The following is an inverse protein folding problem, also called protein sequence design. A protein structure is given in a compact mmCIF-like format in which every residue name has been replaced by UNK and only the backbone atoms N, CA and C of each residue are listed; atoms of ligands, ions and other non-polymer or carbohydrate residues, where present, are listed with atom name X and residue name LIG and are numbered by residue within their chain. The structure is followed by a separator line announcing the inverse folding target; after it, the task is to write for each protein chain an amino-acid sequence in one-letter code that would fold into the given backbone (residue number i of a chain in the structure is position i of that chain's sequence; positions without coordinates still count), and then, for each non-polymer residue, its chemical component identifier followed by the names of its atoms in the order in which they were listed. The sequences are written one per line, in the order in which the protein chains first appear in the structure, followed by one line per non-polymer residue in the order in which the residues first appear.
data_IF_554414335904
#
_entry.id   IF_554414335904
#
_cell.length_a   1.000
_cell.length_b   1.000
_cell.length_c   1.000
_cell.angle_alpha   90.00
_cell.angle_beta   90.00
_cell.angle_gamma   90.00
#
_symmetry.space_group_name_H-M   'P 1'
#
loop_
_entity.id
_entity.type
_entity.pdbx_description
1 polymer ?
#
# COMPACT_ATOMS: atom_id res chain seq x y z
N UNK A 1 -36.20 -4.08 -0.99
CA UNK A 1 -35.60 -4.12 -0.02
C UNK A 1 -35.09 -4.89 1.21
N UNK A 2 -36.39 -5.83 0.91
CA UNK A 2 -36.84 -7.38 2.14
C UNK A 2 -35.37 -8.16 1.45
N UNK A 3 -35.01 -8.10 -0.02
CA UNK A 3 -34.38 -8.92 -0.66
C UNK A 3 -32.75 -9.24 -0.74
N UNK A 4 -32.45 -7.87 -0.16
CA UNK A 4 -31.31 -6.98 0.38
C UNK A 4 -30.42 -7.77 1.55
N UNK A 5 -31.73 -7.14 2.62
CA UNK A 5 -31.60 -8.01 3.87
C UNK A 5 -31.10 -9.54 4.14
N UNK A 6 -32.32 -10.05 3.85
CA UNK A 6 -32.11 -11.44 3.05
C UNK A 6 -30.71 -11.99 2.91
N UNK A 7 -30.32 -11.52 1.54
CA UNK A 7 -28.61 -11.54 1.16
C UNK A 7 -27.53 -11.55 1.89
N UNK A 8 -27.72 -10.54 2.85
CA UNK A 8 -26.83 -10.10 3.99
C UNK A 8 -26.49 -10.88 5.17
N UNK A 9 -28.13 -11.33 5.44
CA UNK A 9 -28.13 -12.44 6.88
C UNK A 9 -27.80 -13.87 6.50
N UNK A 10 -27.74 -14.00 4.67
CA UNK A 10 -27.17 -15.59 4.47
C UNK A 10 -25.94 -15.29 4.25
N UNK A 11 -25.17 -13.96 4.06
CA UNK A 11 -23.60 -14.15 3.80
C UNK A 11 -22.95 -13.92 5.23
N UNK A 12 -23.80 -13.42 6.05
CA UNK A 12 -23.27 -13.30 7.61
C UNK A 12 -23.20 -14.61 8.22
N UNK A 13 -24.43 -16.08 7.96
CA UNK A 13 -24.46 -16.90 8.01
C UNK A 13 -23.26 -17.71 7.81
N UNK A 14 -23.05 -18.01 6.13
CA UNK A 14 -21.70 -18.69 5.79
C UNK A 14 -20.78 -18.41 6.64
N UNK A 15 -20.83 -16.82 7.02
CA UNK A 15 -19.26 -16.56 7.22
C UNK A 15 -19.02 -16.48 8.64
N UNK A 16 -20.08 -16.86 9.49
CA UNK A 16 -19.95 -16.82 11.09
C UNK A 16 -19.93 -18.82 10.92
N UNK A 17 -20.80 -19.81 10.22
CA UNK A 17 -20.49 -21.01 10.26
C UNK A 17 -18.77 -21.24 9.63
N UNK A 18 -18.00 -20.48 9.08
CA UNK A 18 -17.04 -20.76 8.16
C UNK A 18 -15.83 -20.20 9.68
N UNK A 19 -15.92 -18.83 10.57
CA UNK A 19 -15.51 -18.76 11.89
C UNK A 19 -15.39 -19.80 12.63
N UNK A 20 -16.37 -20.14 12.79
CA UNK A 20 -16.63 -21.56 13.95
C UNK A 20 -15.83 -22.77 13.63
N UNK A 21 -15.15 -23.02 12.47
CA UNK A 21 -14.46 -24.20 11.89
C UNK A 21 -13.25 -24.15 12.31
N UNK A 22 -12.78 -22.99 12.51
CA UNK A 22 -11.19 -21.80 13.07
C UNK A 22 -11.04 -22.70 13.98
N UNK A 23 -9.80 -22.87 14.58
CA UNK A 23 -9.21 -22.59 15.67
C UNK A 23 -9.17 -21.50 16.39
N UNK A 24 -9.61 -21.10 17.78
CA UNK A 24 -9.78 -20.33 18.37
C UNK A 24 -8.21 -19.16 18.43
N UNK A 25 -7.10 -19.75 18.10
CA UNK A 25 -6.01 -18.95 17.90
C UNK A 25 -5.71 -18.44 16.94
N UNK A 26 -6.56 -18.76 15.79
CA UNK A 26 -6.56 -18.08 14.34
C UNK A 26 -7.99 -17.37 13.88
N UNK A 27 -8.75 -17.63 14.76
CA UNK A 27 -10.02 -16.30 14.57
C UNK A 27 -9.49 -14.96 14.51
N UNK A 28 -8.71 -14.62 15.29
CA UNK A 28 -8.38 -13.57 15.43
C UNK A 28 -7.13 -12.88 14.46
N UNK A 29 -6.88 -14.09 13.92
CA UNK A 29 -6.64 -13.38 12.67
C UNK A 29 -7.08 -13.74 11.11
N UNK A 30 -8.23 -14.15 11.08
CA UNK A 30 -8.89 -14.51 10.08
C UNK A 30 -9.97 -13.48 10.19
N UNK A 31 -10.40 -12.89 10.94
CA UNK A 31 -11.15 -11.38 11.32
C UNK A 31 -10.52 -10.57 10.83
N UNK A 32 -9.12 -10.01 10.67
CA UNK A 32 -7.74 -9.33 10.20
C UNK A 32 -7.54 -9.30 9.04
N UNK A 33 -7.72 -10.75 8.21
CA UNK A 33 -7.64 -10.65 6.67
C UNK A 33 -8.75 -10.55 5.83
N UNK A 34 -9.59 -10.54 6.77
CA UNK A 34 -11.32 -10.23 5.88
C UNK A 34 -10.76 -8.85 5.75
N UNK A 35 -10.10 -8.02 6.77
CA UNK A 35 -10.39 -6.75 6.58
C UNK A 35 -8.76 -6.34 6.40
N UNK A 36 -7.93 -6.79 5.27
CA UNK A 36 -6.78 -6.58 4.62
C UNK A 36 -6.00 -5.15 4.96
N UNK A 37 -6.78 -4.33 4.73
CA UNK A 37 -6.22 -2.91 5.05
C UNK A 37 -6.17 -2.09 6.63
N UNK A 38 -6.54 -3.26 7.41
CA UNK A 38 -5.92 -3.06 8.98
C UNK A 38 -4.24 -2.90 9.12
N UNK A 39 -3.80 -4.09 8.49
CA UNK A 39 -2.68 -4.08 8.36
C UNK A 39 -1.76 -3.29 7.97
N UNK A 40 -1.97 -1.91 6.80
CA UNK A 40 -1.32 -0.96 7.21
C UNK A 40 -1.48 -0.32 8.39
N UNK A 41 -2.56 -0.26 9.36
CA UNK A 41 -2.42 0.92 10.66
C UNK A 41 -1.53 -0.01 11.72
N UNK A 42 -1.49 -1.44 11.39
CA UNK A 42 -0.99 -2.46 12.25
C UNK A 42 0.83 -1.71 12.15
N UNK A 43 1.08 -1.57 10.54
CA UNK A 43 2.57 -1.47 10.28
C UNK A 43 2.71 0.07 11.01
N UNK A 44 2.17 0.88 10.98
CA UNK A 44 2.14 2.25 11.58
C UNK A 44 2.44 2.23 13.16
N UNK A 45 1.64 1.44 14.00
CA UNK A 45 1.26 1.07 15.06
C UNK A 45 2.58 0.89 15.22
N UNK A 46 3.12 -0.54 14.59
CA UNK A 46 4.43 -1.35 15.16
C UNK A 46 5.65 -0.19 15.14
N UNK A 47 5.75 0.63 13.99
CA UNK A 47 6.82 0.99 13.40
C UNK A 47 6.86 2.64 14.87
N UNK A 48 5.67 2.70 14.97
CA UNK A 48 5.86 3.88 16.19
C UNK A 48 6.57 3.52 17.61
N UNK A 49 6.15 1.92 17.87
CA UNK A 49 5.91 1.55 19.18
C UNK A 49 7.16 0.74 19.33
N UNK A 50 7.55 -0.06 18.46
CA UNK A 50 8.30 -1.52 18.64
C UNK A 50 10.07 -0.65 18.30
N UNK A 51 10.55 -0.22 19.15
CA UNK A 51 11.90 -0.05 19.15
C UNK A 51 13.08 -0.45 18.62
N UNK A 52 12.76 -1.68 18.32
CA UNK A 52 13.43 -2.48 17.62
C UNK A 52 13.41 -2.45 16.07
N UNK A 53 11.91 -2.12 16.06
CA UNK A 53 12.21 -1.85 14.24
C UNK A 53 12.07 0.06 13.66
N UNK A 54 11.97 0.68 14.67
CA UNK A 54 11.78 2.09 13.92
C UNK A 54 13.51 2.79 14.12
N UNK A 55 14.26 2.56 15.53
CA UNK A 55 15.48 3.36 15.82
C UNK A 55 16.78 2.42 14.21
N UNK A 56 16.56 1.36 14.26
CA UNK A 56 17.34 0.91 13.13
C UNK A 56 16.92 1.34 11.65
N UNK A 57 15.80 1.46 11.63
CA UNK A 57 15.17 2.30 10.21
C UNK A 57 15.50 3.77 10.32
N UNK A 58 15.43 4.25 11.27
CA UNK A 58 15.81 6.13 11.52
C UNK A 58 17.74 5.98 11.05
N UNK A 59 18.42 5.41 11.76
CA UNK A 59 19.70 5.27 11.90
C UNK A 59 20.07 4.84 10.55
N UNK A 60 19.75 3.92 9.90
CA UNK A 60 19.54 3.86 8.27
C UNK A 60 19.37 5.15 7.33
N UNK A 61 18.93 6.11 7.77
CA UNK A 61 18.22 6.58 6.67
C UNK A 61 18.46 7.91 7.15
N UNK A 62 18.91 8.24 8.57
CA UNK A 62 19.67 9.68 9.36
C UNK A 62 20.19 10.64 8.49
N UNK A 63 21.46 9.93 8.03
CA UNK A 63 22.56 10.57 6.99
C UNK A 63 21.74 11.39 5.64
N UNK A 64 20.84 10.14 4.93
CA UNK A 64 19.80 10.32 3.73
C UNK A 64 19.21 11.86 3.71
N UNK A 65 18.62 11.21 5.54
CA UNK A 65 17.19 12.26 5.30
C UNK A 65 18.43 14.07 5.86
N UNK A 66 19.31 14.19 6.52
CA UNK A 66 19.85 15.45 6.50
C UNK A 66 20.21 15.93 5.14
N UNK A 67 21.05 15.05 4.67
CA UNK A 67 21.52 15.43 3.20
C UNK A 67 20.01 16.44 2.48
N UNK A 68 19.15 15.59 2.30
CA UNK A 68 18.38 15.55 1.39
C UNK A 68 17.15 16.75 1.90
N UNK A 69 17.22 17.06 3.57
CA UNK A 69 16.64 18.43 4.11
C UNK A 69 17.77 19.28 3.36
N UNK A 70 18.82 19.71 3.76
CA UNK A 70 19.75 20.58 3.52
C UNK A 70 19.40 21.12 2.36
N UNK A 71 19.81 20.22 1.07
CA UNK A 71 19.77 20.29 -0.28
C UNK A 71 17.61 20.66 -0.20
N UNK A 72 17.05 20.14 0.21
CA UNK A 72 15.43 20.62 -0.10
C UNK A 72 15.74 22.03 0.65
N UNK A 73 15.91 22.86 1.61
CA UNK A 73 16.18 24.10 2.31
C UNK A 73 16.26 25.06 1.30
N UNK A 74 17.99 24.79 0.80
CA UNK A 74 18.57 25.47 0.09
C UNK A 74 17.81 25.77 -1.21
N UNK A 75 16.90 24.63 -1.66
CA UNK A 75 16.65 24.56 -3.21
C UNK A 75 14.94 25.62 -2.85
N UNK A 76 14.50 25.48 -1.36
CA UNK A 76 12.92 26.09 -1.37
C UNK A 76 13.50 27.59 -1.14
N UNK A 77 14.72 27.68 -0.70
CA UNK A 77 14.74 28.94 -0.59
C UNK A 77 15.34 29.81 -1.22
N UNK A 78 15.68 29.11 -2.41
CA UNK A 78 16.06 30.20 -3.89
C UNK A 78 15.24 29.77 -4.83
N UNK A 79 14.01 29.26 -4.50
CA UNK A 79 12.94 28.84 -5.61
C UNK A 79 11.27 29.33 -5.36
N UNK A 80 11.25 29.51 -3.91
CA UNK A 80 9.84 29.91 -4.06
C UNK A 80 9.17 30.98 -4.03
N UNK A 81 9.86 32.01 -3.74
CA UNK A 81 9.51 33.36 -4.51
C UNK A 81 9.16 33.79 -6.15
N UNK A 82 10.42 32.53 -6.75
CA UNK A 82 9.82 32.68 -8.05
C UNK A 82 8.41 31.41 -8.72
N UNK A 83 8.35 30.59 -7.99
CA UNK A 83 7.31 29.71 -7.87
C UNK A 83 6.20 30.20 -7.79
N UNK A 84 6.28 31.01 -6.38
CA UNK A 84 5.19 31.55 -5.81
C UNK A 84 4.29 32.49 -7.16
N UNK A 85 5.21 33.61 -7.53
CA UNK A 85 4.86 34.68 -8.50
C UNK A 85 4.85 33.99 -10.09
N UNK A 86 4.86 33.05 -10.44
CA UNK A 86 4.48 32.17 -11.30
C UNK A 86 3.71 31.70 -11.01
N UNK A 87 2.85 30.94 -9.96
CA UNK A 87 1.21 30.55 -9.82
C UNK A 87 0.60 31.49 -9.33
N UNK A 88 1.06 32.29 -8.92
CA UNK A 88 0.18 33.98 -9.15
C UNK A 88 0.04 34.35 -10.50
N UNK A 89 0.60 34.37 -11.26
CA UNK A 89 0.51 35.01 -12.51
C UNK A 89 -0.21 33.48 -13.26
N UNK A 90 -0.14 32.56 -13.17
CA UNK A 90 -1.01 31.38 -13.62
C UNK A 90 -2.63 31.18 -13.27
N UNK A 91 -2.65 31.70 -12.09
CA UNK A 91 -3.90 31.30 -11.63
C UNK A 91 -4.71 32.46 -11.96
N UNK A 92 -4.44 33.60 -11.86
CA UNK A 92 -5.13 34.50 -12.23
C UNK A 92 -5.51 35.28 -13.35
N UNK A 93 -4.47 34.71 -14.41
CA UNK A 93 -4.83 34.58 -15.64
C UNK A 93 -5.66 32.99 -16.34
N UNK A 94 -6.61 32.15 -15.40
CA UNK A 94 -7.11 31.27 -15.61
C UNK A 94 -8.52 31.37 -14.64
N UNK A 95 -8.99 32.42 -15.09
CA UNK A 95 -10.16 32.43 -14.18
C UNK A 95 -11.62 31.21 -14.44
N UNK A 96 -11.43 30.21 -15.22
CA UNK A 96 -12.35 29.59 -15.81
C UNK A 96 -12.20 28.00 -14.67
N UNK A 97 -10.95 28.19 -14.36
CA UNK A 97 -10.71 26.83 -13.45
C UNK A 97 -11.01 26.28 -12.13
N UNK A 98 -11.12 27.69 -11.47
CA UNK A 98 -11.46 27.85 -9.97
C UNK A 98 -12.43 28.23 -9.33
N UNK A 99 -13.55 27.81 -8.73
CA UNK A 99 -14.34 27.99 -7.94
C UNK A 99 -13.79 28.63 -6.84
N UNK A 100 -12.35 28.48 -6.43
CA UNK A 100 -11.28 29.22 -5.04
C UNK A 100 -11.11 30.77 -5.21
N UNK A 101 -11.91 31.18 -6.26
CA UNK A 101 -11.94 32.73 -5.81
C UNK A 101 -12.13 33.28 -4.62
N UNK A 102 -12.60 32.46 -4.00
CA UNK A 102 -12.70 33.21 -2.39
C UNK A 102 -11.37 32.59 -1.68
N UNK A 103 -10.65 33.25 -0.71
CA UNK A 103 -10.32 32.29 0.32
C UNK A 103 -10.28 30.97 1.18
N UNK A 104 -11.32 30.53 0.64
CA UNK A 104 -12.30 29.11 0.84
C UNK A 104 -11.67 27.97 0.70
N UNK A 105 -10.91 27.19 0.60
CA UNK A 105 -10.80 25.37 0.00
C UNK A 105 -11.70 24.86 1.32
N UNK A 106 -12.82 24.42 0.16
CA UNK A 106 -14.05 23.27 1.01
C UNK A 106 -14.61 23.89 2.03
N UNK A 107 -15.13 25.58 2.16
CA UNK A 107 -15.55 26.30 2.51
C UNK A 107 -14.88 26.49 3.68
N UNK A 108 -13.50 26.12 4.06
CA UNK A 108 -12.69 26.47 5.40
C UNK A 108 -11.48 28.03 4.49
N UNK A 109 -11.85 28.83 5.62
CA UNK A 109 -10.91 29.63 5.37
C UNK A 109 -9.68 29.78 5.27
N UNK A 110 -8.53 29.52 4.65
CA UNK A 110 -6.63 28.86 4.81
C UNK A 110 -6.15 30.14 5.69
N UNK A 111 -5.36 29.78 6.39
CA UNK A 111 -4.22 30.54 6.86
C UNK A 111 -3.48 31.17 6.01
N UNK A 112 -3.27 31.42 5.11
CA UNK A 112 -2.69 31.45 3.67
C UNK A 112 -3.07 32.02 2.48
N UNK A 113 -3.21 33.03 2.20
CA UNK A 113 -3.30 32.97 0.48
C UNK A 113 -3.31 32.12 -0.50
N UNK A 114 -4.37 31.61 -0.96
CA UNK A 114 -4.35 30.55 -1.95
C UNK A 114 -3.36 30.27 -2.88
N UNK A 115 -2.48 30.98 -3.19
CA UNK A 115 -1.36 31.30 -3.69
C UNK A 115 -0.31 30.33 -3.07
N UNK A 116 -0.24 31.02 -1.98
CA UNK A 116 1.04 30.55 -1.42
C UNK A 116 0.60 28.86 -0.78
N UNK A 117 -0.61 28.35 -0.19
CA UNK A 117 -0.98 27.40 -0.75
C UNK A 117 -0.75 26.18 -1.72
N UNK A 118 -1.22 26.64 -3.01
CA UNK A 118 -0.27 26.17 -4.10
C UNK A 118 0.99 25.86 -3.88
N UNK A 119 1.22 26.90 -3.77
CA UNK A 119 3.42 27.36 -3.89
C UNK A 119 4.11 25.62 -2.96
N UNK A 120 3.58 26.09 -1.48
CA UNK A 120 3.40 25.39 -0.64
C UNK A 120 3.35 23.38 -0.83
N UNK A 121 2.35 23.06 -1.56
CA UNK A 121 2.09 21.89 -1.98
C UNK A 121 2.73 21.49 -3.29
N UNK A 122 3.31 22.57 -4.44
CA UNK A 122 3.83 22.20 -5.38
C UNK A 122 5.82 22.04 -4.62
N UNK A 123 5.99 22.67 -4.11
CA UNK A 123 7.28 22.80 -3.03
C UNK A 123 7.60 21.43 -2.55
N UNK A 124 6.59 20.98 -1.51
CA UNK A 124 6.17 19.55 -1.01
C UNK A 124 6.43 18.59 -2.12
N UNK A 125 5.91 18.38 -3.28
CA UNK A 125 6.54 17.44 -3.95
C UNK A 125 7.63 17.51 -5.17
N UNK A 126 8.60 18.53 -4.66
CA UNK A 126 10.01 18.77 -5.52
C UNK A 126 10.70 18.42 -3.74
N UNK A 127 10.76 18.68 -2.35
CA UNK A 127 10.75 18.39 -1.83
C UNK A 127 11.21 16.66 -1.94
N UNK A 128 10.07 15.94 -1.68
CA UNK A 128 9.80 14.99 -1.58
C UNK A 128 11.04 14.35 -2.71
N UNK A 129 10.91 14.63 -3.91
CA UNK A 129 11.66 13.70 -4.88
C UNK A 129 13.30 14.50 -4.79
N UNK A 130 13.36 15.43 -4.05
CA UNK A 130 15.45 15.15 -3.31
C UNK A 130 15.42 14.46 -2.27
N UNK A 131 14.69 14.26 -1.39
CA UNK A 131 14.22 13.60 -0.50
C UNK A 131 14.38 12.19 -0.73
N UNK A 132 13.18 11.49 -1.92
CA UNK A 132 13.76 10.01 -2.48
C UNK A 132 15.13 10.01 -3.17
N UNK A 133 15.94 10.88 -4.16
CA UNK A 133 17.31 10.67 -4.50
C UNK A 133 18.44 10.25 -3.46
N UNK A 134 18.28 11.26 -2.06
CA UNK A 134 19.24 10.91 -1.02
C UNK A 134 18.77 9.99 -0.42
N UNK A 135 17.62 9.40 -0.43
CA UNK A 135 17.11 8.20 0.80
C UNK A 135 16.79 6.98 -0.06
N UNK A 136 17.41 7.29 -1.89
CA UNK A 136 16.79 5.94 -2.64
C UNK A 136 17.69 4.30 -2.31
N UNK A 137 18.87 4.76 -1.64
CA UNK A 137 19.52 3.02 -1.37
C UNK A 137 19.13 2.55 -0.13
N UNK A 138 19.54 4.11 0.79
CA UNK A 138 19.33 3.75 2.14
C UNK A 138 18.04 3.26 2.65
N UNK A 139 16.90 3.79 1.87
CA UNK A 139 15.24 3.38 2.68
C UNK A 139 15.05 2.03 1.92
N UNK A 140 15.63 1.49 0.92
CA UNK A 140 15.38 -0.14 0.97
C UNK A 140 16.20 -0.92 1.29
N UNK A 141 17.32 -0.67 2.23
CA UNK A 141 18.17 -1.26 3.04
C UNK A 141 17.31 -1.25 4.24
N UNK A 142 16.37 -0.35 4.70
CA UNK A 142 15.82 -0.07 5.85
C UNK A 142 14.32 -0.93 5.62
N UNK A 143 13.73 -0.76 4.85
CA UNK A 143 12.71 -1.50 4.11
C UNK A 143 12.86 -2.83 4.86
N UNK A 144 13.84 -3.79 3.73
CA UNK A 144 14.31 -5.63 4.36
C UNK A 144 14.67 -4.88 5.51
N UNK A 145 15.22 -4.51 6.61
CA UNK A 145 15.63 -4.55 7.54
C UNK A 145 14.54 -4.93 8.37
N UNK A 146 13.54 -3.76 8.43
CA UNK A 146 12.17 -3.87 9.11
C UNK A 146 11.34 -4.98 8.94
N UNK A 147 11.63 -5.74 7.36
CA UNK A 147 10.67 -7.25 7.69
C UNK A 147 11.19 -7.77 7.99
N UNK A 148 12.81 -8.41 7.91
CA UNK A 148 13.13 -9.24 8.64
C UNK A 148 13.05 -8.88 10.70
N UNK A 149 13.27 -7.85 10.64
CA UNK A 149 13.23 -7.64 12.39
C UNK A 149 11.49 -7.81 12.63
N UNK A 150 10.72 -7.69 11.69
CA UNK A 150 9.20 -7.78 11.83
C UNK A 150 8.27 -9.18 11.68
N UNK A 151 9.53 -10.25 11.12
CA UNK A 151 9.45 -11.81 10.98
C UNK A 151 10.17 -12.23 12.64
N UNK A 152 10.89 -12.20 13.10
CA UNK A 152 12.32 -11.94 13.85
C UNK A 152 11.01 -12.27 15.08
N UNK A 153 10.38 -10.96 15.28
CA UNK A 153 9.35 -10.64 16.18
C UNK A 153 8.36 -11.28 16.67
N UNK A 154 8.12 -12.77 15.86
CA UNK A 154 6.71 -13.61 15.56
C UNK A 154 7.78 -14.91 16.46
N UNK A 155 9.22 -14.79 16.48
CA UNK A 155 9.55 -16.08 17.67
C UNK A 155 9.85 -17.15 16.38
N UNK A 156 9.42 -17.11 15.50
CA UNK A 156 9.27 -18.39 14.31
C UNK A 156 10.36 -19.21 13.54
N UNK A 157 10.57 -20.20 13.88
CA UNK A 157 11.75 -19.99 12.84
C UNK A 157 11.92 -20.58 11.72
N UNK A 158 12.64 -21.12 10.50
CA UNK A 158 12.46 -21.29 9.13
C UNK A 158 11.60 -21.94 8.69
N UNK A 159 11.35 -23.13 9.45
CA UNK A 159 10.43 -24.23 8.99
C UNK A 159 8.94 -23.90 9.38
N UNK A 160 8.74 -22.49 9.61
CA UNK A 160 7.34 -21.65 9.84
C UNK A 160 6.93 -21.54 8.00
N UNK A 161 7.58 -21.54 7.20
CA UNK A 161 7.20 -21.13 5.59
C UNK A 161 7.57 -22.46 5.21
N UNK A 162 5.79 -23.43 4.91
CA UNK A 162 6.10 -24.46 4.18
C UNK A 162 5.64 -24.03 3.29
N UNK A 163 5.91 -24.97 2.43
CA UNK A 163 5.39 -25.41 0.58
C UNK A 163 3.94 -24.58 0.66
N UNK A 164 3.53 -24.00 -0.59
CA UNK A 164 2.26 -23.60 -0.81
C UNK A 164 1.54 -25.22 -1.12
N UNK A 165 0.26 -24.71 -0.23
CA UNK A 165 -1.06 -25.59 -0.27
C UNK A 165 -1.94 -24.77 -0.86
N UNK A 166 -3.03 -25.42 -2.10
CA UNK A 166 -3.87 -25.01 -2.77
C UNK A 166 -5.08 -24.58 -2.37
N UNK A 167 -5.77 -23.54 -2.13
CA UNK A 167 -7.29 -23.34 -1.19
C UNK A 167 -8.43 -23.69 -2.14
N UNK A 168 -8.12 -23.67 -3.00
CA UNK A 168 -9.17 -23.99 -4.21
C UNK A 168 -9.39 -25.47 -4.56
N UNK A 169 -10.64 -26.43 -4.10
CA UNK A 169 -10.79 -26.97 -5.09
C UNK A 169 -10.66 -27.45 -6.73
N UNK A 170 -11.08 -26.60 -6.94
CA UNK A 170 -10.22 -26.18 -8.47
C UNK A 170 -10.19 -24.66 -9.27
N UNK A 171 -8.73 -24.95 -9.18
CA UNK A 171 -8.15 -23.58 -9.24
C UNK A 171 -8.14 -23.55 -11.04
N UNK A 172 -8.51 -21.89 -10.71
CA UNK A 172 -8.73 -21.45 -12.51
C UNK A 172 -7.57 -22.19 -13.70
N UNK A 173 -7.65 -22.51 -14.41
CA UNK A 173 -6.30 -22.95 -15.19
C UNK A 173 -6.63 -21.51 -16.40
N UNK A 174 -5.62 -20.75 -15.86
CA UNK A 174 -5.42 -19.75 -16.47
C UNK A 174 -4.41 -18.23 -15.98
N UNK A 175 -3.73 -17.91 -16.93
CA UNK A 175 -2.70 -16.99 -16.87
C UNK A 175 -2.41 -16.38 -15.97
N UNK A 176 -0.98 -16.55 -15.22
CA UNK A 176 -0.84 -15.58 -13.78
C UNK A 176 -1.35 -14.54 -14.44
N UNK A 177 -2.23 -13.77 -13.49
CA UNK A 177 -2.44 -12.49 -13.45
C UNK A 177 -2.30 -11.09 -13.72
N UNK A 178 -2.13 -11.02 -14.81
CA UNK A 178 -1.19 -10.16 -15.37
C UNK A 178 -0.69 -9.37 -14.35
N UNK A 179 0.03 -8.94 -13.75
CA UNK A 179 0.93 -7.53 -12.96
C UNK A 179 0.67 -6.66 -13.83
N UNK A 180 -0.14 -5.55 -13.42
CA UNK A 180 -1.03 -4.65 -14.25
C UNK A 180 -0.35 -4.14 -14.87
N UNK A 181 1.07 -4.25 -15.08
CA UNK A 181 1.73 -3.64 -15.76
C UNK A 181 2.48 -4.20 -16.74
N UNK A 182 2.12 -5.68 -17.33
CA UNK A 182 2.29 -6.73 -18.14
C UNK A 182 1.93 -6.16 -19.75
N UNK A 183 0.25 -7.00 -19.83
CA UNK A 183 -0.47 -6.72 -20.56
C UNK A 183 -1.60 -5.57 -21.56
N UNK A 184 -1.63 -4.83 -20.48
CA UNK A 184 -2.49 -3.84 -20.49
C UNK A 184 -1.90 -2.63 -21.36
N UNK A 185 -1.84 -2.24 -22.43
CA UNK A 185 -1.31 -0.60 -22.73
C UNK A 185 0.09 -1.07 -22.56
N UNK A 186 0.59 -0.83 -24.19
CA UNK A 186 1.92 -1.14 -24.75
C UNK A 186 3.50 0.06 -24.17
N UNK A 187 4.00 -0.37 -22.93
CA UNK A 187 5.17 -0.23 -22.58
C UNK A 187 5.03 1.08 -21.66
N UNK A 188 6.39 1.55 -20.85
CA UNK A 188 6.32 2.62 -19.90
C UNK A 188 5.56 4.29 -20.78
N UNK A 189 5.44 4.20 -22.02
CA UNK A 189 4.68 5.55 -22.77
C UNK A 189 3.42 5.21 -22.87
N UNK A 190 2.87 3.88 -23.12
CA UNK A 190 1.34 3.50 -23.36
C UNK A 190 0.80 3.96 -22.35
N UNK A 191 1.56 3.48 -20.65
CA UNK A 191 0.70 3.63 -19.48
C UNK A 191 0.62 5.36 -19.10
N UNK A 192 1.99 6.12 -19.37
CA UNK A 192 2.53 7.02 -19.55
C UNK A 192 0.84 7.83 -19.72
N UNK A 193 0.72 7.29 -20.82
CA UNK A 193 -0.38 8.40 -22.06
C UNK A 193 -1.82 8.07 -21.38
N UNK A 194 -1.98 6.61 -20.78
CA UNK A 194 -3.19 6.54 -20.51
C UNK A 194 -3.46 7.27 -19.14
N UNK A 195 -2.32 7.30 -18.44
CA UNK A 195 -2.09 8.02 -17.19
C UNK A 195 -2.42 9.65 -17.27
N UNK A 196 -1.93 10.12 -18.51
CA UNK A 196 -2.50 11.08 -18.88
C UNK A 196 -3.77 11.57 -18.58
N UNK A 197 -3.90 10.98 -20.19
CA UNK A 197 -5.54 11.22 -20.69
C UNK A 197 -6.67 11.14 -19.89
N UNK A 198 -6.66 9.78 -18.94
CA UNK A 198 -7.66 9.37 -18.20
C UNK A 198 -7.39 10.44 -16.54
N UNK A 199 -6.50 11.00 -16.27
CA UNK A 199 -6.12 12.13 -15.23
C UNK A 199 -6.13 13.28 -15.05
N UNK A 200 -6.26 13.99 -16.96
CA UNK A 200 -6.15 15.22 -17.13
C UNK A 200 -8.15 16.22 -16.60
N UNK A 201 -9.22 15.52 -16.22
CA UNK A 201 -10.23 15.94 -15.36
C UNK A 201 -9.62 15.92 -14.00
N UNK A 202 -8.78 14.88 -13.49
CA UNK A 202 -8.53 14.28 -12.11
C UNK A 202 -7.57 15.97 -11.49
N UNK A 203 -7.20 16.56 -11.79
CA UNK A 203 -5.90 17.50 -11.24
C UNK A 203 -6.50 18.61 -11.42
N UNK A 204 -7.81 19.23 -11.12
CA UNK A 204 -9.10 19.92 -10.51
C UNK A 204 -8.80 19.74 -9.06
N UNK A 205 -8.46 18.40 -8.70
CA UNK A 205 -8.31 18.06 -6.92
C UNK A 205 -7.23 16.95 -6.88
N UNK A 206 -6.32 17.88 -5.94
CA UNK A 206 -4.97 17.33 -5.29
C UNK A 206 -5.67 15.95 -4.93
N UNK A 207 -6.38 15.89 -4.11
CA UNK A 207 -6.69 14.28 -3.40
C UNK A 207 -7.35 13.46 -4.31
N UNK A 208 -8.33 13.84 -5.24
CA UNK A 208 -8.66 12.92 -6.44
C UNK A 208 -7.40 12.00 -7.05
N UNK A 209 -6.75 12.98 -7.43
CA UNK A 209 -5.57 12.24 -8.35
C UNK A 209 -4.65 11.66 -7.22
N UNK A 210 -4.63 11.73 -6.27
CA UNK A 210 -3.84 10.27 -5.24
C UNK A 210 -4.84 9.26 -5.10
N UNK A 211 -5.83 9.35 -5.29
CA UNK A 211 -6.96 8.27 -4.72
C UNK A 211 -6.91 7.36 -6.07
N UNK A 212 -6.95 8.14 -7.09
CA UNK A 212 -7.14 7.39 -8.48
C UNK A 212 -5.65 6.52 -8.98
N UNK A 213 -4.36 7.39 -8.55
CA UNK A 213 -3.48 6.68 -8.78
C UNK A 213 -3.56 5.43 -8.14
N UNK A 214 -3.81 5.86 -6.32
CA UNK A 214 -3.37 4.59 -5.86
C UNK A 214 -4.28 3.41 -5.97
N UNK A 215 -5.66 3.70 -6.43
CA UNK A 215 -6.55 2.56 -7.40
C UNK A 215 -5.70 1.95 -8.36
N UNK A 216 -5.04 2.55 -9.20
CA UNK A 216 -4.67 2.36 -9.99
C UNK A 216 -3.34 1.15 -9.69
N UNK A 217 -2.35 1.71 -8.76
CA UNK A 217 -1.20 0.43 -8.29
C UNK A 217 -1.51 -0.30 -7.47
N UNK A 218 -2.64 -0.36 -7.01
CA UNK A 218 -2.86 -1.17 -5.76
C UNK A 218 -2.63 -2.52 -5.91
N UNK A 219 -2.84 -3.63 -6.86
CA UNK A 219 -2.61 -5.04 -6.79
C UNK A 219 -1.20 -4.79 -7.17
N UNK A 220 -0.25 -4.13 -8.06
CA UNK A 220 0.90 -4.35 -7.75
C UNK A 220 1.74 -3.59 -6.60
N UNK A 221 1.53 -2.93 -5.86
CA UNK A 221 2.00 -2.02 -4.55
C UNK A 221 1.72 -3.52 -3.65
N UNK A 222 0.72 -4.39 -3.13
CA UNK A 222 0.33 -5.28 -2.74
C UNK A 222 1.27 -6.33 -3.18
N UNK A 223 1.38 -6.45 -4.28
CA UNK A 223 2.04 -7.61 -4.44
C UNK A 223 3.86 -7.55 -4.75
N UNK A 224 4.19 -6.52 -4.20
CA UNK A 224 5.35 -5.69 -4.26
C UNK A 224 6.16 -5.54 -2.90
N UNK A 225 4.45 -5.61 -2.04
CA UNK A 225 5.11 -5.86 -0.38
C UNK A 225 5.57 -7.20 -0.16
N UNK A 226 4.78 -8.31 -1.04
CA UNK A 226 4.79 -9.56 -0.14
C UNK A 226 5.66 -10.91 -1.01
N UNK A 227 6.50 -9.62 -2.02
CA UNK A 227 7.58 -10.31 -2.61
C UNK A 227 8.22 -10.98 -2.21
N UNK A 228 8.85 -10.84 -0.92
CA UNK A 228 9.59 -11.54 0.00
C UNK A 228 8.78 -12.78 0.47
N UNK A 229 7.98 -12.82 1.34
CA UNK A 229 6.92 -14.03 1.20
C UNK A 229 6.87 -15.04 0.44
N UNK A 230 6.50 -14.29 -1.06
CA UNK A 230 6.54 -15.76 -1.77
C UNK A 230 7.97 -16.18 -2.14
N UNK A 231 8.85 -15.71 -1.81
CA UNK A 231 10.08 -16.21 -2.08
C UNK A 231 10.78 -16.98 -0.78
N UNK A 232 10.08 -16.54 0.41
CA UNK A 232 10.37 -17.57 1.25
C UNK A 232 9.60 -18.97 1.51
N UNK A 233 8.56 -18.91 0.75
CA UNK A 233 8.00 -20.30 0.75
C UNK A 233 8.17 -21.02 -0.73
N UNK A 234 9.06 -20.25 -1.34
CA UNK A 234 9.42 -20.86 -2.90
C UNK A 234 8.44 -21.00 -3.77
N UNK A 235 7.54 -20.21 -4.26
CA UNK A 235 6.33 -19.94 -4.59
C UNK A 235 6.37 -19.85 -6.17
N UNK A 236 6.40 -20.47 -7.26
CA UNK A 236 6.50 -20.11 -8.62
C UNK A 236 5.78 -18.93 -8.74
N UNK A 237 6.19 -18.55 -9.88
CA UNK A 237 5.01 -17.54 -10.73
C UNK A 237 3.55 -18.03 -10.90
N UNK A 238 3.42 -18.74 -11.46
CA UNK A 238 1.87 -19.45 -11.03
C UNK A 238 1.35 -19.70 -10.05
N UNK A 239 2.11 -20.22 -9.08
CA UNK A 239 1.56 -20.53 -7.83
C UNK A 239 1.19 -18.96 -7.21
N UNK A 240 2.19 -18.27 -7.34
CA UNK A 240 2.02 -17.06 -6.89
C UNK A 240 0.48 -16.02 -7.34
N UNK A 241 0.63 -16.12 -8.71
CA UNK A 241 -0.69 -15.40 -9.44
C UNK A 241 -2.07 -16.25 -9.31
N UNK A 242 -2.05 -17.76 -9.00
CA UNK A 242 -3.29 -18.30 -8.19
C UNK A 242 -3.38 -17.61 -6.75
N UNK A 243 -2.28 -17.84 -5.91
CA UNK A 243 -2.83 -17.26 -4.91
C UNK A 243 -3.13 -15.99 -4.53
N UNK A 244 -3.04 -14.83 -5.42
CA UNK A 244 -3.15 -13.74 -5.43
C UNK A 244 -4.62 -13.71 -6.07
N UNK A 245 -4.98 -14.08 -7.16
CA UNK A 245 -6.42 -14.40 -7.67
C UNK A 245 -7.14 -14.73 -7.07
N UNK A 246 -6.67 -15.58 -5.45
CA UNK A 246 -7.76 -16.52 -4.48
C UNK A 246 -8.11 -15.04 -3.87
N UNK A 247 -7.18 -14.16 -3.33
CA UNK A 247 -7.02 -12.66 -2.52
C UNK A 247 -7.35 -11.63 -2.91
N UNK A 248 -7.50 -11.62 -4.65
CA UNK A 248 -7.80 -10.24 -5.00
C UNK A 248 -8.08 -9.19 -4.66
N UNK A 249 -9.35 -9.28 -4.01
CA UNK A 249 -9.64 -7.61 -2.92
C UNK A 249 -9.40 -7.86 -2.05
N UNK A 250 -8.66 -8.61 -1.25
CA UNK A 250 -7.92 -8.13 -0.23
C UNK A 250 -6.90 -7.76 -0.27
N UNK A 251 -5.79 -8.13 -1.57
CA UNK A 251 -4.83 -7.50 -2.38
C UNK A 251 -4.38 -5.72 -2.50
N UNK A 252 -6.08 -6.03 -3.40
CA UNK A 252 -6.02 -4.72 -3.65
C UNK A 252 -6.65 -3.59 -2.96
N UNK A 253 -7.46 -4.02 -1.64
CA UNK A 253 -7.55 -3.38 -0.78
C UNK A 253 -6.66 -2.71 0.37
N UNK A 254 -5.80 -4.06 0.87
CA UNK A 254 -4.24 -3.79 1.01
C UNK A 254 -3.55 -2.50 0.11
N UNK A 255 -3.21 -3.49 -0.63
CA UNK A 255 -2.22 -2.71 -1.73
C UNK A 255 -2.86 -1.37 -2.08
N UNK A 256 -4.01 -0.73 -1.86
CA UNK A 256 -4.62 0.74 -2.05
C UNK A 256 -4.81 1.44 -1.24
N UNK A 257 -4.44 0.79 0.20
CA UNK A 257 -4.25 1.72 1.95
C UNK A 257 -2.75 2.10 1.58
N UNK A 258 -1.98 1.16 1.17
CA UNK A 258 -0.16 1.03 1.32
C UNK A 258 0.07 2.36 0.19
N UNK A 259 -0.28 2.30 -1.05
CA UNK A 259 -0.64 3.06 -1.91
C UNK A 259 -0.68 4.58 -2.02
N UNK A 260 -2.18 4.67 -0.66
CA UNK A 260 -2.66 5.68 -0.57
C UNK A 260 -1.42 6.74 0.11
N UNK A 261 -1.02 5.67 1.13
CA UNK A 261 -0.33 6.46 2.62
C UNK A 261 0.66 6.95 1.71
N UNK A 262 1.37 6.05 0.85
CA UNK A 262 3.17 6.17 0.14
C UNK A 262 2.93 7.60 -1.04
N UNK A 263 1.58 7.58 -1.09
CA UNK A 263 1.03 8.79 -2.14
C UNK A 263 1.38 10.52 -1.42
N UNK A 264 1.57 10.02 -0.49
CA UNK A 264 1.40 11.49 0.51
C UNK A 264 2.94 12.27 0.55
N UNK A 265 3.29 13.70 0.67
CA UNK A 265 4.23 14.56 0.21
C UNK A 265 4.97 14.34 1.20
N UNK A 266 6.34 13.63 1.66
CA UNK A 266 7.43 13.60 2.51
C UNK A 266 6.72 12.40 3.45
N UNK A 267 6.03 12.33 4.19
CA UNK A 267 5.68 11.62 5.01
C UNK A 267 5.49 10.20 4.62
N UNK A 268 5.01 10.66 3.19
CA UNK A 268 4.54 9.19 2.39
C UNK A 268 6.09 7.99 2.17
N UNK A 269 7.25 8.79 2.49
CA UNK A 269 8.54 8.46 2.91
C UNK A 269 8.69 6.94 4.02
N UNK A 270 7.81 7.31 5.04
CA UNK A 270 7.44 6.88 6.62
C UNK A 270 6.78 5.98 6.34
N UNK A 271 5.77 5.87 5.41
CA UNK A 271 4.90 4.76 5.40
C UNK A 271 5.50 3.64 4.36
N UNK A 272 6.32 3.99 3.65
CA UNK A 272 6.80 2.76 2.95
C UNK A 272 7.56 1.86 3.59
N UNK A 273 7.88 2.35 5.10
CA UNK A 273 8.94 1.48 5.69
C UNK A 273 7.44 0.64 6.82
N UNK A 274 6.45 1.58 7.17
CA UNK A 274 5.49 0.91 7.93
C UNK A 274 4.85 -0.10 7.31
N UNK A 275 4.41 0.10 5.63
CA UNK A 275 3.77 -0.94 4.88
C UNK A 275 4.06 -2.28 4.55
N UNK A 276 6.01 -2.11 4.97
CA UNK A 276 6.63 -3.31 4.98
C UNK A 276 6.31 -4.28 6.16
N UNK A 277 6.38 -3.07 7.40
CA UNK A 277 6.04 -4.43 8.83
C UNK A 277 4.60 -4.68 8.72
N UNK A 278 3.78 -4.17 7.96
CA UNK A 278 2.28 -4.59 7.91
C UNK A 278 1.87 -5.60 7.10
N UNK A 279 2.89 -5.34 6.09
CA UNK A 279 3.07 -6.18 4.62
C UNK A 279 3.40 -8.20 5.35
N UNK A 280 4.66 -8.01 6.24
CA UNK A 280 5.03 -8.88 7.11
C UNK A 280 4.38 -9.44 8.08
N UNK A 281 3.70 -8.74 9.13
CA UNK A 281 2.46 -8.89 9.23
C UNK A 281 0.98 -10.14 8.76
N UNK A 282 0.94 -9.45 7.59
CA UNK A 282 -0.15 -9.92 6.73
C UNK A 282 0.28 -11.42 6.32
N UNK A 283 1.61 -11.49 5.82
CA UNK A 283 1.85 -12.63 5.38
C UNK A 283 2.07 -13.70 6.30
N UNK A 284 2.50 -13.04 7.72
CA UNK A 284 2.44 -14.40 9.05
C UNK A 284 1.24 -14.94 9.28
N UNK A 285 0.23 -13.88 8.81
CA UNK A 285 -1.37 -14.45 9.63
C UNK A 285 -1.68 -15.40 7.80
N UNK A 286 -1.31 -14.97 7.17
CA UNK A 286 -1.87 -15.79 5.93
C UNK A 286 -0.95 -17.07 5.81
N UNK A 287 0.50 -17.59 6.09
CA UNK A 287 0.94 -18.90 6.41
C UNK A 287 0.05 -19.58 7.35
N UNK A 288 -0.19 -18.99 8.42
CA UNK A 288 -1.02 -19.55 9.61
C UNK A 288 -2.37 -20.34 8.88
N UNK A 289 -2.93 -19.26 8.15
CA UNK A 289 -4.10 -19.83 7.32
C UNK A 289 -3.84 -20.98 6.41
N UNK A 290 -2.23 -20.96 5.92
CA UNK A 290 -2.21 -21.82 4.88
C UNK A 290 -2.09 -23.18 6.06
N UNK A 291 -1.22 -23.45 7.33
CA UNK A 291 -0.97 -24.13 7.92
C UNK A 291 -2.24 -24.97 8.41
N UNK A 292 -3.75 -24.14 8.49
CA UNK A 292 -4.36 -24.82 8.83
C UNK A 292 -5.62 -25.91 7.76
N UNK A 293 -5.49 -24.75 6.25
CA UNK A 293 -5.99 -25.90 5.11
C UNK A 293 -5.34 -26.83 4.99
N UNK A 294 -3.95 -26.77 5.07
CA UNK A 294 -3.09 -28.10 4.78
C UNK A 294 -3.41 -29.13 5.74
N UNK A 295 -3.66 -29.04 7.28
CA UNK A 295 -4.12 -29.72 8.08
C UNK A 295 -5.77 -30.29 8.04
N UNK A 296 -6.28 -29.55 7.40
CA UNK A 296 -7.62 -29.72 6.85
C UNK A 296 -7.46 -30.74 6.15
N UNK A 297 -7.19 -30.55 4.49
CA UNK A 297 -6.84 -31.17 3.74
C UNK A 297 -5.93 -32.97 4.20
N UNK A 298 -5.21 -32.87 5.00
CA UNK A 298 -4.83 -34.15 5.44
C UNK A 298 -5.61 -34.88 6.82
N UNK A 299 -6.34 -34.01 7.09
CA UNK A 299 -7.65 -34.49 8.03
C UNK A 299 -8.28 -35.66 6.85
N UNK A 300 -8.74 -34.79 5.53
CA UNK A 300 -10.51 -35.21 4.56
C UNK A 300 -9.85 -36.59 4.47
N UNK A 301 -8.25 -36.54 3.99
CA UNK A 301 -7.31 -37.27 3.00
C UNK A 301 -7.13 -38.95 4.06
N UNK A 302 -6.93 -38.69 5.47
CA UNK A 302 -7.53 -39.78 6.05
C UNK A 302 -8.82 -40.01 6.54
N UNK A 303 -9.77 -39.40 6.07
CA UNK A 303 -11.08 -40.07 6.08
C UNK A 303 -11.63 -40.44 4.88
N UNK A 304 -10.91 -40.74 3.84
CA UNK A 304 -11.54 -41.42 2.99
C UNK A 304 -10.55 -42.57 2.55
N UNK A 305 -9.54 -42.44 3.20
CA UNK A 305 -8.68 -43.79 3.38
C UNK A 305 -9.23 -45.05 4.59
#
# INVERSE_FOLDING_TARGET
MASNVSKLEDEQDLFRSDLDRVPDPLKRAVLRMDFSPSYVIVGVYRLFTDKNLWKPAWDKCRHGVARGAAVGAIWAFLTFGIQKKFIEFFLTNSPRVTGLSNDTVFGYKIPFNLHTYAAILYMGHQLTFILKFFLSKNIRIARDRVWDQAVQSRGKGPDFWRPYVEEWDNPPVGKAAPGFSKNILGGKVGWFMLKRTLLIPTHLYPVVGVLVSASFRALGTAQYLHTRYFKAKGMSEQQTAVFIEERKWDYRAFGFAAALLEGLPIIGLVFTISNRIGAAMWAFDLEKRQHFVAAERERERNKRM
#
